data_IF_023724676286
#
_entry.id   IF_023724676286
#
_cell.length_a   1.000
_cell.length_b   1.000
_cell.length_c   1.000
_cell.angle_alpha   90.00
_cell.angle_beta   90.00
_cell.angle_gamma   90.00
#
_symmetry.space_group_name_H-M   'P 1'
#
loop_
_entity.id
_entity.type
_entity.pdbx_description
1 polymer ?
#
# COMPACT_ATOMS: atom_id res chain seq x y z
N UNK A 1 26.44 12.15 -8.31
CA UNK A 1 25.04 11.07 -8.34
C UNK A 1 24.29 10.87 -7.40
N UNK A 2 22.87 10.51 -7.83
CA UNK A 2 21.56 10.04 -6.60
C UNK A 2 22.38 9.94 -5.22
N UNK A 3 23.04 9.17 -4.68
CA UNK A 3 23.86 8.64 -3.78
C UNK A 3 24.72 9.88 -3.21
N UNK A 4 25.28 10.80 -3.93
CA UNK A 4 26.06 11.86 -2.93
C UNK A 4 24.71 13.03 -2.84
N UNK A 5 24.13 13.16 -3.44
CA UNK A 5 23.39 14.20 -3.18
C UNK A 5 22.31 13.49 -1.99
N UNK A 6 21.76 12.45 -1.67
CA UNK A 6 21.30 11.86 -0.77
C UNK A 6 22.22 11.99 0.56
N UNK A 7 23.72 11.53 0.32
CA UNK A 7 24.27 11.81 1.66
C UNK A 7 24.74 13.37 1.83
N UNK A 8 24.81 14.24 1.09
CA UNK A 8 24.70 15.58 1.04
C UNK A 8 23.89 16.11 2.12
N UNK A 9 22.62 15.79 1.60
CA UNK A 9 21.23 16.08 2.41
C UNK A 9 20.86 15.33 3.62
N UNK A 10 21.44 14.27 4.11
CA UNK A 10 21.53 13.83 5.19
C UNK A 10 22.18 14.45 6.27
N UNK A 11 23.50 14.92 5.94
CA UNK A 11 24.40 15.89 6.32
C UNK A 11 24.36 17.05 6.91
N UNK A 12 23.56 17.73 6.25
CA UNK A 12 22.00 18.85 6.40
C UNK A 12 21.61 18.76 7.16
N UNK A 13 20.65 17.46 7.04
CA UNK A 13 19.66 16.91 7.57
C UNK A 13 20.49 17.16 9.40
N UNK A 14 21.44 16.59 9.70
CA UNK A 14 21.87 16.11 10.87
C UNK A 14 22.31 17.58 11.45
N UNK A 15 22.58 18.75 10.88
CA UNK A 15 22.72 19.91 11.25
C UNK A 15 21.76 20.86 12.09
N UNK A 16 20.60 20.10 11.82
CA UNK A 16 19.32 20.77 12.60
C UNK A 16 18.76 19.68 14.29
N UNK A 17 19.82 19.05 14.40
CA UNK A 17 19.98 18.53 15.87
C UNK A 17 19.34 16.97 15.75
N UNK A 18 19.19 16.55 17.04
CA UNK A 18 18.12 15.56 17.07
C UNK A 18 16.55 15.54 17.37
N UNK A 19 15.94 14.61 16.65
CA UNK A 19 14.60 14.80 16.60
C UNK A 19 13.97 13.67 17.99
N UNK A 20 13.14 14.13 18.51
CA UNK A 20 12.38 13.75 19.88
C UNK A 20 12.09 12.70 19.62
N UNK A 21 12.76 11.81 20.82
CA UNK A 21 12.31 10.46 20.95
C UNK A 21 10.83 9.93 21.11
N UNK A 22 10.59 9.19 20.32
CA UNK A 22 9.07 8.44 20.17
C UNK A 22 9.09 7.33 20.60
N UNK A 23 7.98 6.67 21.08
CA UNK A 23 7.45 4.93 21.36
C UNK A 23 7.63 4.33 20.24
N UNK A 24 7.97 3.00 19.97
CA UNK A 24 7.35 2.46 19.27
C UNK A 24 5.96 2.15 18.25
N UNK A 25 4.97 2.49 19.25
CA UNK A 25 3.80 2.04 19.11
C UNK A 25 2.99 3.16 18.47
N UNK A 26 1.92 2.65 17.46
CA UNK A 26 1.66 4.23 16.55
C UNK A 26 0.71 5.34 17.59
N UNK A 27 0.74 6.51 17.58
CA UNK A 27 0.28 7.11 18.84
C UNK A 27 -1.65 6.94 18.84
N UNK A 28 -1.76 6.90 17.44
CA UNK A 28 -3.52 6.45 17.08
C UNK A 28 -3.63 5.46 17.12
N UNK A 29 -3.27 4.40 17.61
CA UNK A 29 -3.44 2.69 17.41
C UNK A 29 -3.83 2.63 15.93
N UNK A 30 -3.22 2.90 15.17
CA UNK A 30 -3.76 3.26 13.48
C UNK A 30 -2.42 2.16 12.53
N UNK A 31 -2.88 1.07 11.86
CA UNK A 31 -2.41 1.21 10.67
C UNK A 31 -3.21 1.67 9.46
N UNK A 32 -2.41 2.50 8.46
CA UNK A 32 -2.97 3.22 6.82
C UNK A 32 -2.42 2.22 6.26
N UNK A 33 -3.14 1.45 4.93
CA UNK A 33 -2.42 0.64 3.63
C UNK A 33 -2.75 1.52 2.58
N UNK A 34 -1.44 2.25 1.70
CA UNK A 34 -1.50 3.16 0.70
C UNK A 34 -0.76 2.53 -0.17
N UNK A 35 -0.79 3.38 -1.05
CA UNK A 35 -0.20 3.03 -2.86
C UNK A 35 0.95 3.43 -2.56
N UNK A 36 2.05 2.80 -3.05
CA UNK A 36 3.64 3.24 -2.97
C UNK A 36 3.83 4.72 -3.68
N UNK A 37 2.47 5.20 -4.58
CA UNK A 37 3.02 6.17 -5.72
C UNK A 37 3.57 7.77 -4.83
N UNK A 38 4.60 7.90 -5.93
CA UNK A 38 5.57 9.30 -5.28
C UNK A 38 4.64 10.48 -4.90
N UNK A 39 3.85 10.21 -6.22
CA UNK A 39 2.76 11.55 -5.85
C UNK A 39 2.24 12.30 -4.38
N UNK A 40 1.77 10.73 -3.70
CA UNK A 40 1.48 10.63 -2.37
C UNK A 40 2.52 11.08 -1.09
N UNK A 41 3.63 11.29 -1.72
CA UNK A 41 4.27 11.61 -0.46
C UNK A 41 4.41 12.95 0.18
N UNK A 42 3.96 12.57 1.63
CA UNK A 42 3.90 14.70 1.81
C UNK A 42 2.65 14.98 1.83
N UNK A 43 1.80 15.12 0.83
CA UNK A 43 0.67 15.11 0.13
C UNK A 43 -0.43 14.47 1.10
N UNK A 44 -0.06 13.21 1.38
CA UNK A 44 -0.70 11.59 1.74
C UNK A 44 -0.68 12.38 3.64
N UNK A 45 -0.04 12.57 4.16
CA UNK A 45 0.38 12.80 5.50
C UNK A 45 -0.15 14.49 5.86
N UNK A 46 -0.06 15.14 4.91
CA UNK A 46 -0.80 16.76 5.15
C UNK A 46 -2.06 17.03 5.07
N UNK A 47 -2.34 16.08 4.19
CA UNK A 47 -4.26 15.93 3.84
C UNK A 47 -4.47 14.96 4.60
N UNK A 48 -4.09 14.51 5.75
CA UNK A 48 -4.93 13.46 6.68
C UNK A 48 -4.19 14.32 8.22
N UNK A 49 -3.72 14.72 8.00
CA UNK A 49 -3.17 15.89 9.09
C UNK A 49 -2.75 14.61 10.42
N UNK A 50 -1.19 13.83 9.82
CA UNK A 50 -0.23 12.63 10.00
C UNK A 50 0.87 13.47 10.72
N UNK A 51 1.37 12.82 11.73
CA UNK A 51 2.73 13.45 12.05
C UNK A 51 3.36 11.98 12.21
N UNK A 52 5.12 12.62 12.52
CA UNK A 52 5.99 11.32 12.38
C UNK A 52 5.18 10.59 14.05
N UNK A 53 5.14 9.47 13.81
CA UNK A 53 4.65 8.46 14.95
C UNK A 53 3.30 7.84 15.05
N UNK A 54 2.31 8.59 14.35
CA UNK A 54 0.78 8.90 14.33
C UNK A 54 0.16 7.43 13.85
N UNK A 55 0.71 6.86 12.92
CA UNK A 55 0.40 6.21 12.63
C UNK A 55 1.62 4.43 11.78
N UNK A 56 1.14 3.32 11.69
CA UNK A 56 1.79 2.80 10.93
C UNK A 56 1.57 2.60 9.60
N UNK A 57 2.35 2.91 9.01
CA UNK A 57 2.50 3.00 7.63
C UNK A 57 2.66 1.89 6.65
N UNK A 58 2.22 1.54 5.54
CA UNK A 58 2.52 0.29 4.58
C UNK A 58 1.88 0.82 3.38
N UNK A 59 3.39 0.51 2.60
CA UNK A 59 2.89 1.39 0.64
C UNK A 59 3.21 -0.08 0.36
N UNK A 60 2.07 0.15 -0.78
CA UNK A 60 2.41 -1.49 -1.53
C UNK A 60 1.89 -1.19 -3.13
N UNK A 61 1.99 -1.63 -4.06
CA UNK A 61 1.07 -1.10 -5.57
C UNK A 61 -0.17 -1.21 -5.36
N UNK A 62 -0.52 0.13 -5.75
CA UNK A 62 -1.98 -0.03 -5.71
C UNK A 62 -2.72 0.22 -4.35
N UNK A 63 -2.15 0.38 -3.41
CA UNK A 63 -2.68 0.25 -2.18
C UNK A 63 -3.39 -0.94 -2.13
N UNK A 64 -2.92 -2.54 -3.02
CA UNK A 64 -3.68 -3.83 -2.89
C UNK A 64 -3.12 -4.74 -2.23
N UNK A 65 -3.77 -6.22 -2.41
CA UNK A 65 -2.72 -7.39 -1.90
C UNK A 65 -3.05 -7.74 -3.76
N UNK A 66 -2.18 -8.65 -4.11
CA UNK A 66 -2.00 -9.24 -5.36
C UNK A 66 -3.06 -10.60 -5.25
N UNK A 67 -3.56 -11.05 -6.26
CA UNK A 67 -4.67 -11.88 -6.06
C UNK A 67 -4.43 -13.58 -5.69
N UNK A 68 -2.84 -13.52 -6.49
CA UNK A 68 -2.30 -14.91 -5.89
C UNK A 68 -1.87 -15.07 -4.21
N UNK A 69 -1.32 -13.77 -4.06
CA UNK A 69 -1.00 -13.77 -2.48
C UNK A 69 -2.49 -13.99 -1.73
N UNK A 70 -3.33 -12.95 -2.09
CA UNK A 70 -4.81 -13.43 -1.77
C UNK A 70 -5.37 -14.76 -1.43
N UNK A 71 -5.10 -15.72 -2.29
CA UNK A 71 -5.46 -17.21 -2.21
C UNK A 71 -4.25 -17.82 -1.37
N UNK A 72 -3.25 -17.68 -1.38
CA UNK A 72 -2.07 -18.20 -0.66
C UNK A 72 -2.03 -18.01 1.01
N UNK A 73 -3.10 -16.34 1.23
CA UNK A 73 -3.33 -15.96 2.71
C UNK A 73 -2.59 -14.99 3.69
N UNK A 74 -1.47 -15.57 3.68
CA UNK A 74 -0.42 -14.99 4.37
C UNK A 74 0.72 -14.45 3.14
N UNK A 75 0.88 -12.81 3.26
CA UNK A 75 1.83 -12.23 2.35
C UNK A 75 2.23 -11.13 3.00
N UNK A 76 3.50 -10.02 2.63
CA UNK A 76 4.05 -9.39 3.72
C UNK A 76 3.30 -8.12 3.82
N UNK A 77 2.07 -8.05 3.40
CA UNK A 77 0.97 -7.15 3.83
C UNK A 77 0.32 -7.44 4.92
N UNK A 78 -0.18 -8.18 4.92
CA UNK A 78 -0.80 -9.16 6.42
C UNK A 78 0.08 -9.51 7.32
N UNK A 79 1.48 -9.87 7.05
CA UNK A 79 2.81 -10.27 8.19
C UNK A 79 2.89 -9.10 8.71
N UNK A 80 3.08 -7.64 8.03
CA UNK A 80 3.39 -6.58 8.34
C UNK A 80 2.14 -5.81 9.99
N UNK A 81 1.07 -5.98 8.78
CA UNK A 81 -0.38 -5.88 9.54
C UNK A 81 -0.75 -7.04 10.72
N UNK A 82 -0.28 -7.85 10.83
CA UNK A 82 -0.19 -8.87 12.08
C UNK A 82 0.77 -8.67 13.12
N UNK A 83 1.92 -7.76 12.70
CA UNK A 83 3.54 -7.20 13.36
C UNK A 83 2.69 -6.03 14.23
N UNK A 84 1.97 -4.98 13.37
CA UNK A 84 1.75 -4.36 14.04
C UNK A 84 0.45 -4.46 15.21
N UNK A 85 -0.60 -5.51 14.63
CA UNK A 85 -1.69 -5.62 15.64
C UNK A 85 -1.41 -6.25 16.62
N UNK A 86 -0.28 -7.19 16.55
CA UNK A 86 0.48 -8.01 17.93
C UNK A 86 1.46 -7.39 18.69
N UNK A 87 1.99 -6.43 18.16
CA UNK A 87 3.26 -6.16 18.96
C UNK A 87 3.20 -4.51 19.17
N UNK A 88 2.98 -3.75 18.18
CA UNK A 88 2.35 -2.55 18.14
C UNK A 88 1.06 -1.80 18.78
N UNK A 89 0.16 -2.70 18.95
CA UNK A 89 -1.13 -2.47 19.74
C UNK A 89 -2.26 -1.51 18.43
N UNK A 90 -1.70 -1.84 17.09
CA UNK A 90 -2.90 -1.38 16.10
C UNK A 90 -4.04 -1.99 16.41
N UNK A 91 -5.22 -1.19 16.92
CA UNK A 91 -6.75 -1.51 17.02
C UNK A 91 -7.80 -1.43 15.87
N UNK A 92 -7.01 -0.71 14.87
CA UNK A 92 -8.01 -0.48 13.73
C UNK A 92 -6.79 -0.21 12.18
N UNK A 93 -7.51 -0.26 11.11
CA UNK A 93 -6.61 -0.58 9.29
C UNK A 93 -7.57 0.16 8.66
N UNK A 94 -6.77 1.51 7.91
CA UNK A 94 -7.35 2.16 6.80
C UNK A 94 -6.79 1.53 5.53
N UNK A 95 -7.10 1.21 4.69
CA UNK A 95 -7.12 1.14 3.34
C UNK A 95 -7.49 2.09 2.48
N UNK A 96 -6.34 2.70 2.36
CA UNK A 96 -6.99 4.06 1.13
C UNK A 96 -5.94 4.31 -0.13
N UNK A 97 -6.53 3.74 -0.97
CA UNK A 97 -6.71 3.69 -2.48
C UNK A 97 -6.48 5.80 -3.26
N UNK A 98 -6.18 5.97 -3.93
CA UNK A 98 -6.16 7.16 -4.65
C UNK A 98 -6.47 6.96 -6.32
N UNK A 99 -7.46 8.62 -6.95
CA UNK A 99 -7.52 8.33 -8.08
C UNK A 99 -6.43 8.72 -8.91
N UNK A 100 -6.40 8.32 -10.15
CA UNK A 100 -5.22 7.64 -11.17
C UNK A 100 -4.35 7.20 -11.01
N UNK A 101 -4.48 6.32 -10.32
CA UNK A 101 -3.18 5.29 -10.23
C UNK A 101 -2.42 4.65 -11.78
N UNK A 102 -1.40 4.60 -11.65
CA UNK A 102 -1.30 4.00 -12.79
C UNK A 102 -1.04 2.46 -12.74
N UNK A 103 -1.45 1.55 -11.69
CA UNK A 103 -2.03 -0.26 -11.13
C UNK A 103 -3.08 0.05 -12.28
N UNK A 104 -4.00 1.06 -12.11
CA UNK A 104 -5.69 1.35 -12.61
C UNK A 104 -5.41 1.64 -14.06
N UNK A 105 -4.67 1.80 -14.81
CA UNK A 105 -4.21 1.82 -16.22
C UNK A 105 -3.17 1.01 -16.72
N UNK A 106 -3.41 -0.17 -16.13
CA UNK A 106 -1.93 -1.24 -16.83
C UNK A 106 -2.31 -1.57 -18.22
N UNK A 107 -1.52 -1.14 -19.14
CA UNK A 107 -1.49 -1.93 -20.67
C UNK A 107 -0.92 -3.06 -20.80
N UNK A 108 -1.33 -4.31 -21.16
CA UNK A 108 -0.42 -5.37 -21.27
C UNK A 108 0.70 -5.41 -22.27
N UNK A 109 0.08 -4.51 -23.68
CA UNK A 109 1.09 -4.50 -24.50
C UNK A 109 2.54 -3.67 -24.33
N UNK A 110 1.81 -2.70 -23.78
CA UNK A 110 3.54 -2.09 -22.85
C UNK A 110 4.35 -2.46 -21.46
N UNK A 111 3.47 -3.10 -21.14
CA UNK A 111 4.18 -3.81 -20.05
C UNK A 111 5.01 -5.09 -20.96
N UNK A 112 4.34 -6.06 -21.40
CA UNK A 112 4.95 -6.81 -22.30
C UNK A 112 6.40 -6.05 -22.85
N UNK A 113 6.29 -4.76 -23.73
CA UNK A 113 6.96 -4.34 -24.24
C UNK A 113 7.95 -3.55 -23.23
N UNK A 114 8.26 -2.90 -22.13
CA UNK A 114 8.72 -2.60 -21.45
C UNK A 114 9.64 -3.36 -20.45
N UNK A 115 8.92 -4.37 -20.14
CA UNK A 115 9.89 -5.76 -19.48
C UNK A 115 11.08 -6.18 -20.83
N UNK A 116 10.40 -6.48 -21.86
CA UNK A 116 11.14 -7.05 -22.56
C UNK A 116 12.22 -6.13 -23.09
N UNK A 117 12.32 -4.66 -23.32
CA UNK A 117 13.60 -3.61 -23.14
C UNK A 117 14.53 -3.56 -22.12
N UNK A 118 13.55 -4.26 -20.56
CA UNK A 118 14.57 -4.76 -19.97
C UNK A 118 15.57 -6.03 -19.46
N UNK A 119 15.15 -6.30 -20.16
CA UNK A 119 15.75 -7.99 -20.52
C UNK A 119 14.77 -9.38 -19.66
N UNK A 120 13.79 -8.89 -19.54
CA UNK A 120 12.59 -9.72 -19.02
C UNK A 120 11.96 -10.29 -19.70
N UNK A 121 11.93 -11.81 -19.91
CA UNK A 121 10.82 -12.29 -20.43
C UNK A 121 9.55 -12.44 -20.00
N UNK A 122 8.52 -12.11 -19.87
CA UNK A 122 6.80 -11.91 -19.27
C UNK A 122 6.69 -13.13 -19.20
N UNK A 123 7.01 -14.43 -20.21
CA UNK A 123 6.46 -15.86 -20.17
C UNK A 123 7.27 -16.59 -19.62
N UNK A 124 8.11 -16.52 -19.24
CA UNK A 124 9.26 -16.89 -18.28
C UNK A 124 8.51 -17.03 -16.64
N UNK A 125 8.32 -15.84 -16.64
CA UNK A 125 7.52 -14.67 -15.21
C UNK A 125 6.42 -15.77 -15.06
N UNK A 126 5.15 -15.70 -16.23
CA UNK A 126 3.90 -16.02 -16.11
C UNK A 126 4.06 -17.43 -15.86
N UNK A 127 5.14 -18.68 -16.20
CA UNK A 127 5.38 -20.16 -16.30
C UNK A 127 5.91 -19.75 -15.14
N UNK A 128 7.08 -19.31 -14.57
CA UNK A 128 7.41 -19.38 -13.21
C UNK A 128 6.50 -19.58 -12.14
N UNK A 129 6.13 -18.09 -11.95
CA UNK A 129 4.44 -18.25 -10.78
C UNK A 129 3.27 -18.73 -10.97
N UNK A 130 3.02 -19.12 -12.22
CA UNK A 130 1.84 -20.17 -12.50
C UNK A 130 0.25 -19.37 -13.02
N UNK A 131 0.71 -18.22 -13.68
CA UNK A 131 -0.26 -17.36 -13.60
C UNK A 131 -0.82 -17.44 -14.81
N UNK A 132 -0.68 -18.44 -15.49
CA UNK A 132 -1.45 -18.73 -16.79
C UNK A 132 -1.12 -17.72 -17.91
N UNK A 133 -1.79 -16.25 -18.27
CA UNK A 133 -1.44 -15.63 -18.81
C UNK A 133 -0.98 -14.21 -18.44
N UNK A 134 -1.09 -13.35 -20.07
CA UNK A 134 -0.32 -11.65 -19.49
C UNK A 134 -1.50 -11.14 -18.39
N UNK A 135 -2.75 -11.41 -17.90
CA UNK A 135 -3.55 -11.07 -17.16
C UNK A 135 -3.45 -11.06 -15.95
N UNK A 136 -2.60 -12.39 -15.75
CA UNK A 136 -2.52 -13.04 -14.50
C UNK A 136 -1.58 -12.14 -14.17
N UNK A 137 -0.46 -11.99 -14.72
CA UNK A 137 1.15 -11.07 -14.70
C UNK A 137 0.73 -9.47 -14.04
N UNK A 138 -0.25 -9.14 -14.98
CA UNK A 138 -0.97 -7.93 -14.70
C UNK A 138 -1.66 -8.21 -12.89
N UNK A 139 -3.09 -8.77 -12.91
CA UNK A 139 -3.22 -9.07 -11.43
C UNK A 139 -1.74 -9.37 -10.12
N UNK A 140 -1.07 -10.25 -10.67
CA UNK A 140 0.19 -10.74 -10.16
C UNK A 140 0.91 -9.06 -9.86
N UNK A 141 1.40 -8.47 -10.31
CA UNK A 141 1.71 -6.74 -10.17
C UNK A 141 0.62 -6.01 -9.43
N UNK A 142 -0.20 -6.47 -9.02
CA UNK A 142 -1.69 -5.81 -8.70
C UNK A 142 -2.46 -4.46 -9.24
N UNK A 143 -2.20 -5.01 -10.75
CA UNK A 143 -3.53 -3.91 -11.51
C UNK A 143 -4.69 -4.01 -11.01
N UNK A 144 -5.23 -3.05 -11.58
CA UNK A 144 -7.10 -3.45 -11.14
C UNK A 144 -7.43 -2.10 -11.97
N UNK A 145 -8.92 -2.28 -12.62
CA UNK A 145 -9.80 -1.68 -13.07
C UNK A 145 -10.47 -0.47 -12.70
N UNK A 146 -10.78 -0.38 -11.45
CA UNK A 146 -11.58 0.71 -10.60
C UNK A 146 -10.75 0.66 -9.22
N UNK A 147 -10.46 1.77 -8.91
CA UNK A 147 -10.14 1.86 -7.11
C UNK A 147 -11.12 1.65 -6.80
N UNK A 148 -12.80 2.00 -6.66
CA UNK A 148 -13.50 2.21 -5.66
C UNK A 148 -14.34 0.68 -5.87
N UNK A 149 -13.92 -0.17 -6.23
CA UNK A 149 -14.19 -1.57 -6.61
C UNK A 149 -12.77 -2.71 -5.51
N UNK A 150 -11.60 -1.86 -6.21
CA UNK A 150 -10.00 -2.42 -5.39
C UNK A 150 -10.09 -2.63 -3.81
N UNK A 151 -10.72 -0.85 -3.46
CA UNK A 151 -10.35 -0.87 -1.84
C UNK A 151 -10.98 -1.38 -0.84
N UNK A 152 -12.75 -1.54 -1.39
CA UNK A 152 -13.21 -2.98 -1.03
C UNK A 152 -13.08 -4.13 -0.87
N UNK A 153 -12.58 -4.74 -2.06
CA UNK A 153 -12.02 -5.86 -2.19
C UNK A 153 -10.73 -6.18 -1.05
N UNK A 154 -10.08 -5.32 -0.82
CA UNK A 154 -8.68 -5.36 0.16
C UNK A 154 -9.26 -5.74 1.11
N UNK A 155 -10.31 -4.13 1.38
CA UNK A 155 -10.83 -4.54 3.01
C UNK A 155 -10.96 -5.89 3.26
N UNK A 156 -11.93 -6.80 2.27
CA UNK A 156 -12.85 -7.86 2.95
C UNK A 156 -11.34 -9.08 2.82
N UNK A 157 -10.76 -8.66 1.99
CA UNK A 157 -9.33 -9.34 2.63
C UNK A 157 -8.79 -9.77 3.56
N UNK A 158 -8.63 -8.46 4.04
CA UNK A 158 -7.95 -8.13 5.54
C UNK A 158 -8.76 -8.88 6.71
N UNK A 159 -9.93 -7.96 6.34
CA UNK A 159 -11.66 -8.80 7.56
C UNK A 159 -11.39 -10.38 7.50
N UNK A 160 -11.52 -11.11 6.36
CA UNK A 160 -11.47 -12.03 6.34
C UNK A 160 -10.82 -13.10 6.63
N UNK A 161 -8.74 -12.72 6.55
CA UNK A 161 -7.70 -12.73 7.06
C UNK A 161 -7.96 -13.94 8.49
N UNK A 162 -7.30 -15.67 8.41
CA UNK A 162 -7.01 -15.97 9.32
C UNK A 162 -5.67 -15.81 10.28
N UNK A 163 -4.99 -14.92 9.48
CA UNK A 163 -3.87 -14.49 10.68
C UNK A 163 -4.27 -13.34 11.64
N UNK A 164 -5.35 -12.45 11.69
CA UNK A 164 -5.85 -11.56 12.03
C UNK A 164 -6.65 -11.12 12.53
N UNK A 165 -6.80 -10.69 14.19
CA UNK A 165 -7.59 -10.55 14.74
C UNK A 165 -8.91 -9.84 14.35
N UNK A 166 -10.57 -10.18 14.69
CA UNK A 166 -11.36 -8.96 14.03
C UNK A 166 -11.46 -7.55 14.95
N UNK A 167 -11.00 -6.89 14.10
CA UNK A 167 -10.95 -5.56 14.34
C UNK A 167 -11.48 -4.29 12.90
N UNK A 168 -11.39 -3.07 13.48
CA UNK A 168 -12.30 -1.88 12.53
C UNK A 168 -11.26 -2.26 11.49
N UNK A 169 -11.66 -1.96 9.80
CA UNK A 169 -11.17 -2.06 8.89
C UNK A 169 -12.08 -1.12 7.82
N UNK A 170 -11.03 -0.01 7.20
CA UNK A 170 -12.01 0.83 6.64
C UNK A 170 -11.43 1.21 5.20
N UNK A 171 -12.72 1.61 4.51
CA UNK A 171 -12.16 1.77 3.04
C UNK A 171 -12.60 3.41 2.67
N UNK A 172 -11.06 3.60 1.80
CA UNK A 172 -11.32 5.17 1.40
C UNK A 172 -10.67 5.50 -0.08
N UNK A 173 -11.04 6.43 -0.43
CA UNK A 173 -10.39 7.00 -1.71
C UNK A 173 -10.16 8.50 -1.55
N UNK A 174 -8.37 8.82 -1.41
CA UNK A 174 -8.43 10.20 -2.32
C UNK A 174 -7.94 10.78 -3.38
N UNK A 175 -8.99 11.74 -3.31
CA UNK A 175 -8.27 11.93 -4.78
C UNK A 175 -6.53 12.77 -4.84
N UNK A 176 -5.89 12.53 -5.98
CA UNK A 176 -4.94 12.59 -5.85
C UNK A 176 -4.15 14.18 -5.99
N UNK A 177 -4.98 14.42 -6.69
CA UNK A 177 -4.77 16.56 -7.22
C UNK A 177 -5.38 17.44 -5.86
N UNK A 178 -6.70 17.08 -5.18
CA UNK A 178 -7.47 17.79 -4.10
C UNK A 178 -6.76 17.58 -2.54
N UNK A 179 -6.31 16.26 -2.97
CA UNK A 179 -6.56 15.49 -1.09
C UNK A 179 -7.65 15.20 -0.72
N UNK A 180 -9.12 15.45 -1.42
CA UNK A 180 -10.26 14.95 -1.17
C UNK A 180 -10.46 13.48 -0.52
N UNK A 181 -10.81 13.30 0.41
CA UNK A 181 -10.96 11.95 1.58
C UNK A 181 -12.62 11.16 1.02
N UNK A 182 -12.75 10.17 -0.16
CA UNK A 182 -14.43 9.71 -0.32
C UNK A 182 -14.35 8.67 0.64
N UNK A 183 -14.83 8.45 1.24
CA UNK A 183 -15.62 6.57 2.47
C UNK A 183 -15.81 5.58 1.32
N UNK A 184 -15.57 4.64 0.91
CA UNK A 184 -16.06 3.35 0.41
C UNK A 184 -16.51 2.32 0.56
N UNK A 185 -15.40 2.14 2.05
CA UNK A 185 -16.10 0.98 3.04
C UNK A 185 -15.90 1.41 4.22
N UNK A 186 -17.57 1.37 5.06
CA UNK A 186 -17.25 2.32 6.53
C UNK A 186 -16.98 1.23 7.43
N UNK A 187 -16.11 0.52 7.22
CA UNK A 187 -16.30 -0.99 8.59
C UNK A 187 -17.54 -1.46 8.71
N UNK A 188 -17.71 -2.59 8.72
CA UNK A 188 -18.74 -3.66 9.82
C UNK A 188 -18.24 -2.75 11.22
N UNK A 189 -19.51 -1.73 11.47
CA UNK A 189 -19.69 -1.30 12.85
C UNK A 189 -18.99 -2.47 13.92
N UNK A 190 -18.33 -2.63 13.85
CA UNK A 190 -17.41 -2.85 15.48
C UNK A 190 -17.72 -1.23 16.13
N UNK A 191 -18.86 -1.57 17.13
CA UNK A 191 -19.28 -0.17 17.91
C UNK A 191 -18.42 -0.37 18.97
#
# INVERSE_FOLDING_TARGET
MMLDELLANNTRFLEKGRLPIIGHAPRKHTAVVTCMDCRLVRMFEDALGLERGDVLELRTAGATISQPEREKGANDLIRSLAGGIYLLGVSRVFIIGHTQCGLGHVDSTMLTASMQALGVDPQQLIEREGLGDIKGLMRWLGAFEDVHVNVPEVVKVIRTSPYLPKIPVYGLVIDIQTGKLEVVDKGDGAA
#
